data_IF_124951852527
#
_entry.id   IF_124951852527
#
_cell.length_a   1.000
_cell.length_b   1.000
_cell.length_c   1.000
_cell.angle_alpha   90.00
_cell.angle_beta   90.00
_cell.angle_gamma   90.00
#
_symmetry.space_group_name_H-M   'P 1'
#
loop_
_entity.id
_entity.type
_entity.pdbx_description
1 polymer ?
#
# COMPACT_ATOMS: atom_id res chain seq x y z
N UNK A 1 -37.76 -12.12 -13.11
CA UNK A 1 -35.70 -12.44 -13.23
C UNK A 1 -35.67 -10.91 -13.50
N UNK A 2 -35.52 -9.64 -12.63
CA UNK A 2 -35.13 -8.17 -13.32
C UNK A 2 -34.69 -7.70 -11.93
N UNK A 3 -33.47 -7.27 -11.05
CA UNK A 3 -33.40 -6.82 -9.73
C UNK A 3 -31.74 -7.26 -9.32
N UNK A 4 -31.08 -7.00 -10.89
CA UNK A 4 -29.76 -6.51 -10.04
C UNK A 4 -28.69 -5.80 -11.14
N UNK A 5 -29.20 -4.43 -11.22
CA UNK A 5 -28.69 -3.31 -12.15
C UNK A 5 -28.65 -2.40 -10.77
N UNK A 6 -28.48 -2.05 -9.37
CA UNK A 6 -28.66 -0.81 -8.90
C UNK A 6 -27.35 -0.85 -7.91
N UNK A 7 -26.58 -1.85 -7.85
CA UNK A 7 -25.37 -2.23 -6.73
C UNK A 7 -24.31 -1.71 -7.48
N UNK A 8 -24.11 -1.81 -8.85
CA UNK A 8 -23.08 -1.63 -9.67
C UNK A 8 -22.56 -0.31 -9.86
N UNK A 9 -23.73 0.76 -9.53
CA UNK A 9 -22.87 2.11 -9.72
C UNK A 9 -22.19 2.77 -8.70
N UNK A 10 -22.71 2.33 -7.81
CA UNK A 10 -22.05 3.09 -6.18
C UNK A 10 -20.55 2.75 -6.25
N UNK A 11 -20.36 1.72 -6.68
CA UNK A 11 -19.06 0.68 -6.13
C UNK A 11 -17.85 1.62 -7.44
N UNK A 12 -18.21 1.46 -8.58
CA UNK A 12 -17.60 2.76 -9.38
C UNK A 12 -17.94 4.01 -8.99
N UNK A 13 -18.08 5.17 -8.72
CA UNK A 13 -18.42 5.61 -8.11
C UNK A 13 -16.90 5.73 -7.03
N UNK A 14 -16.93 4.73 -5.77
CA UNK A 14 -15.50 5.09 -4.82
C UNK A 14 -14.23 4.75 -5.53
N UNK A 15 -14.34 3.56 -6.65
CA UNK A 15 -12.75 3.20 -7.30
C UNK A 15 -12.18 4.49 -8.14
N UNK A 16 -13.19 5.48 -8.61
CA UNK A 16 -13.13 6.50 -9.25
C UNK A 16 -12.39 7.71 -8.57
N UNK A 17 -12.94 8.01 -7.62
CA UNK A 17 -12.18 8.95 -6.29
C UNK A 17 -10.58 8.54 -5.58
N UNK A 18 -11.04 6.88 -5.65
CA UNK A 18 -9.68 6.16 -5.23
C UNK A 18 -8.61 6.23 -6.34
N UNK A 19 -8.76 6.25 -7.30
CA UNK A 19 -7.74 6.66 -8.40
C UNK A 19 -7.49 8.37 -8.90
N UNK A 20 -8.66 9.29 -8.43
CA UNK A 20 -7.90 10.29 -8.40
C UNK A 20 -7.16 11.08 -7.69
N UNK A 21 -6.71 10.55 -6.26
CA UNK A 21 -6.12 10.73 -5.12
C UNK A 21 -4.83 10.50 -5.36
N UNK A 22 -4.48 9.36 -6.37
CA UNK A 22 -2.91 8.72 -6.31
C UNK A 22 -2.72 9.26 -7.98
N UNK A 23 -2.40 10.43 -8.54
CA UNK A 23 -2.10 10.70 -9.74
C UNK A 23 -1.59 9.57 -10.21
N UNK A 24 -2.26 8.73 -11.68
CA UNK A 24 -1.28 7.77 -12.32
C UNK A 24 -1.49 7.84 -13.79
N UNK A 25 -0.91 9.02 -14.43
CA UNK A 25 -1.45 9.33 -15.79
C UNK A 25 -0.84 8.77 -16.51
N UNK A 26 -0.95 7.15 -16.37
CA UNK A 26 -0.03 6.40 -17.41
C UNK A 26 -1.33 5.19 -17.98
N UNK A 27 -2.26 5.48 -18.09
CA UNK A 27 -3.43 4.51 -18.05
C UNK A 27 -3.99 5.28 -19.53
N UNK A 28 -4.01 6.11 -19.62
CA UNK A 28 -5.38 6.81 -21.31
C UNK A 28 -4.96 7.00 -22.31
N UNK A 29 -3.05 6.70 -22.30
CA UNK A 29 -2.75 6.84 -23.98
C UNK A 29 -2.37 5.31 -24.66
N UNK A 30 -2.08 4.84 -23.94
CA UNK A 30 -2.10 3.43 -25.09
C UNK A 30 -3.29 2.96 -25.72
N UNK A 31 -3.54 3.53 -26.73
CA UNK A 31 -4.14 3.28 -27.73
C UNK A 31 -3.10 2.00 -28.77
N UNK A 32 -3.89 0.71 -28.37
CA UNK A 32 -3.75 -0.68 -29.21
C UNK A 32 -3.20 -0.41 -30.60
N UNK A 33 -1.85 -0.35 -30.79
CA UNK A 33 -1.39 -1.22 -32.45
C UNK A 33 0.02 -1.68 -31.89
N UNK A 34 0.05 -2.93 -32.37
CA UNK A 34 1.08 -3.35 -32.58
C UNK A 34 2.68 -3.43 -31.56
N UNK A 35 3.90 -4.51 -31.54
CA UNK A 35 4.08 -5.64 -31.83
C UNK A 35 4.89 -5.58 -30.80
N UNK A 36 4.97 -6.98 -29.80
CA UNK A 36 5.69 -7.77 -28.58
C UNK A 36 7.36 -7.28 -29.17
N UNK A 37 7.58 -5.92 -28.23
CA UNK A 37 8.86 -6.42 -28.26
C UNK A 37 8.95 -5.18 -27.47
N UNK A 38 10.34 -5.93 -26.48
CA UNK A 38 10.69 -5.58 -25.08
C UNK A 38 10.09 -4.39 -24.43
N UNK A 39 9.41 -4.43 -23.77
CA UNK A 39 8.47 -3.28 -22.69
C UNK A 39 9.80 -3.12 -21.62
N UNK A 40 10.17 -2.17 -21.57
CA UNK A 40 11.63 -1.95 -20.57
C UNK A 40 10.82 -1.49 -19.44
N UNK A 41 10.79 -2.13 -18.17
CA UNK A 41 10.28 -2.18 -17.31
C UNK A 41 11.23 -1.66 -16.10
N UNK A 42 10.60 -0.87 -15.10
CA UNK A 42 10.80 -0.73 -13.68
C UNK A 42 12.33 -1.57 -13.50
N UNK A 43 12.52 -3.23 -14.08
CA UNK A 43 13.06 -4.26 -13.85
C UNK A 43 14.50 -4.60 -14.78
N UNK A 44 14.54 -3.21 -15.96
CA UNK A 44 14.90 -3.52 -17.15
C UNK A 44 16.38 -2.81 -16.77
N UNK A 45 17.46 -3.10 -16.82
CA UNK A 45 18.61 -2.58 -16.49
C UNK A 45 19.27 -1.50 -17.21
N UNK A 46 19.66 -0.73 -16.98
CA UNK A 46 19.83 0.19 -17.88
C UNK A 46 21.76 0.58 -18.46
N UNK A 47 22.51 -0.79 -17.94
CA UNK A 47 23.76 -0.92 -18.46
C UNK A 47 23.56 -2.31 -19.00
N UNK A 48 24.12 -2.86 -19.79
CA UNK A 48 24.49 -4.03 -20.37
C UNK A 48 25.79 -4.45 -19.04
N UNK A 49 25.87 -5.22 -18.00
CA UNK A 49 27.13 -5.70 -17.14
C UNK A 49 27.20 -7.29 -17.89
N UNK A 50 28.54 -7.15 -18.47
CA UNK A 50 28.64 -8.80 -19.22
C UNK A 50 28.92 -9.25 -17.70
N UNK A 51 28.02 -10.53 -17.57
CA UNK A 51 29.07 -11.34 -16.61
C UNK A 51 29.83 -11.74 -16.34
N UNK A 52 30.83 -11.06 -16.19
CA UNK A 52 32.00 -11.60 -15.05
C UNK A 52 31.60 -12.18 -13.70
N UNK A 53 32.04 -13.54 -13.85
CA UNK A 53 32.33 -14.31 -12.51
C UNK A 53 32.29 -13.77 -11.71
N UNK A 54 31.97 -13.40 -10.83
CA UNK A 54 32.44 -12.73 -9.52
C UNK A 54 32.70 -13.88 -8.22
N UNK A 55 33.98 -14.43 -7.98
CA UNK A 55 34.55 -14.54 -6.84
C UNK A 55 34.66 -13.06 -5.93
N UNK A 56 34.27 -13.70 -4.98
CA UNK A 56 33.69 -13.19 -3.76
C UNK A 56 34.95 -12.62 -3.41
N UNK A 57 35.20 -10.80 -3.32
CA UNK A 57 35.98 -10.67 -2.50
C UNK A 57 35.46 -10.35 -1.40
N UNK A 58 36.42 -11.33 -0.39
CA UNK A 58 36.06 -11.09 1.07
C UNK A 58 35.59 -9.92 1.77
N UNK A 59 34.97 -9.86 3.06
CA UNK A 59 34.51 -8.69 3.66
C UNK A 59 36.00 -7.80 4.31
N UNK A 60 35.76 -6.67 3.07
CA UNK A 60 37.14 -5.92 3.54
C UNK A 60 37.31 -5.61 5.15
N UNK A 61 38.15 -6.57 5.83
CA UNK A 61 39.36 -5.93 6.97
C UNK A 61 39.62 -4.65 6.59
N UNK A 62 38.85 -4.02 7.69
CA UNK A 62 39.46 -2.27 7.71
C UNK A 62 40.84 -2.56 8.60
N UNK A 63 41.98 -2.08 7.59
CA UNK A 63 43.07 -2.73 7.91
C UNK A 63 43.47 -1.15 8.54
N UNK A 64 44.31 -1.52 9.91
CA UNK A 64 45.53 -0.35 10.49
C UNK A 64 44.76 0.91 10.73
N UNK A 65 44.66 1.46 11.62
CA UNK A 65 44.79 2.57 12.44
C UNK A 65 45.07 2.21 13.62
N UNK A 66 46.22 2.80 14.57
CA UNK A 66 46.77 2.31 16.00
C UNK A 66 45.66 2.58 16.89
N UNK A 67 45.68 1.85 18.08
CA UNK A 67 44.58 2.31 19.34
C UNK A 67 45.21 3.15 19.85
N UNK A 68 44.42 4.38 19.81
CA UNK A 68 43.98 5.73 20.70
C UNK A 68 42.95 4.89 21.79
N UNK A 69 42.93 5.36 23.17
CA UNK A 69 42.46 5.22 24.14
C UNK A 69 40.82 5.88 24.24
N UNK A 70 39.80 4.71 25.12
CA UNK A 70 38.29 4.40 24.69
C UNK A 70 37.81 5.90 25.35
N UNK A 71 37.53 6.76 24.18
CA UNK A 71 35.81 7.41 24.33
C UNK A 71 35.23 7.06 23.57
N UNK A 72 34.37 6.65 24.07
CA UNK A 72 32.48 7.44 23.90
C UNK A 72 32.03 7.69 22.73
N UNK A 73 32.92 7.24 21.15
CA UNK A 73 32.06 7.14 19.91
C UNK A 73 31.21 5.91 19.46
N UNK A 74 29.98 6.07 20.90
CA UNK A 74 28.73 5.38 20.37
C UNK A 74 28.05 5.88 19.32
N UNK A 75 28.28 5.27 18.42
CA UNK A 75 27.41 6.04 16.74
C UNK A 75 26.11 5.47 16.56
N UNK A 76 25.19 6.46 17.32
CA UNK A 76 24.08 6.88 17.36
C UNK A 76 22.95 6.78 16.32
N UNK A 77 23.70 6.89 14.74
CA UNK A 77 23.13 7.53 13.80
C UNK A 77 23.22 5.77 13.06
N UNK A 78 23.45 4.96 13.56
CA UNK A 78 23.37 4.10 12.28
C UNK A 78 21.81 2.97 11.85
N UNK A 79 20.90 3.56 12.85
CA UNK A 79 20.10 3.23 13.24
C UNK A 79 19.14 3.99 12.46
N UNK A 80 19.53 5.42 11.62
CA UNK A 80 18.13 6.06 11.07
C UNK A 80 18.65 6.43 9.78
N UNK A 81 20.02 5.63 9.24
CA UNK A 81 20.30 5.51 7.98
C UNK A 81 19.52 4.43 7.34
N UNK A 82 18.91 4.55 5.69
CA UNK A 82 18.47 3.68 5.32
C UNK A 82 19.47 2.73 4.26
N UNK A 83 19.53 1.90 4.50
CA UNK A 83 20.04 1.07 3.24
C UNK A 83 19.45 0.48 2.35
N UNK A 84 19.99 1.52 1.20
CA UNK A 84 19.03 1.21 0.16
C UNK A 84 19.68 -0.25 -1.24
N UNK A 85 20.54 -1.02 -0.41
CA UNK A 85 21.18 -1.52 -0.99
C UNK A 85 20.58 -3.04 -0.14
N UNK A 86 20.20 -3.49 0.85
CA UNK A 86 19.63 -4.45 1.52
C UNK A 86 17.81 -4.62 1.17
N UNK A 87 18.15 -4.94 -0.44
CA UNK A 87 16.41 -4.84 -0.67
C UNK A 87 16.18 -6.11 -1.67
N UNK A 88 17.86 -7.11 -1.56
CA UNK A 88 18.24 -8.60 -1.77
C UNK A 88 17.33 -9.19 -1.33
N UNK A 89 16.65 -10.15 -1.42
CA UNK A 89 16.31 -11.20 -0.78
C UNK A 89 17.06 -11.25 0.60
N UNK A 90 16.66 -11.43 1.11
CA UNK A 90 17.53 -11.80 3.11
C UNK A 90 17.61 -13.24 2.51
N UNK A 91 19.45 -13.35 2.69
CA UNK A 91 19.62 -14.61 2.23
C UNK A 91 19.42 -15.13 3.97
N UNK A 92 18.64 -15.78 4.11
CA UNK A 92 18.38 -16.95 5.41
C UNK A 92 19.11 -17.94 5.36
N UNK A 93 19.48 -18.46 5.59
CA UNK A 93 20.39 -20.02 5.61
C UNK A 93 19.14 -21.01 5.29
N UNK A 94 18.86 -21.52 4.50
CA UNK A 94 17.57 -22.56 4.67
C UNK A 94 17.49 -22.88 6.21
N UNK A 95 18.50 -23.61 6.71
CA UNK A 95 18.70 -24.04 7.95
C UNK A 95 17.86 -23.17 8.97
N UNK A 96 18.83 -22.28 9.58
CA UNK A 96 17.94 -21.20 9.82
C UNK A 96 16.89 -21.62 9.57
N UNK A 97 16.35 -20.71 8.93
CA UNK A 97 14.63 -20.41 8.58
C UNK A 97 14.27 -22.10 9.28
N UNK A 98 14.07 -23.09 8.55
CA UNK A 98 13.69 -24.11 9.32
C UNK A 98 13.27 -24.08 11.24
N UNK A 99 14.56 -23.80 11.41
CA UNK A 99 14.85 -23.97 12.85
C UNK A 99 14.15 -22.68 14.13
N UNK A 100 14.03 -21.89 13.18
CA UNK A 100 13.04 -20.33 13.24
C UNK A 100 11.63 -20.70 13.43
N UNK A 101 11.24 -21.87 12.06
CA UNK A 101 9.40 -21.87 11.87
C UNK A 101 9.43 -22.78 12.89
N UNK A 102 10.52 -24.07 13.52
CA UNK A 102 10.47 -25.30 14.49
C UNK A 102 9.82 -24.31 15.76
N UNK A 103 10.92 -23.21 16.22
CA UNK A 103 10.53 -22.91 17.31
C UNK A 103 9.27 -21.65 17.71
N UNK A 104 8.76 -21.07 16.76
CA UNK A 104 7.98 -20.50 16.52
C UNK A 104 6.66 -21.09 16.65
N UNK A 105 6.52 -22.15 15.61
CA UNK A 105 5.31 -22.92 16.12
C UNK A 105 5.32 -23.71 17.13
N UNK A 106 6.37 -24.39 18.00
CA UNK A 106 5.96 -24.76 19.19
C UNK A 106 5.98 -23.88 20.07
N UNK A 107 6.30 -22.56 20.38
CA UNK A 107 6.08 -21.22 20.88
C UNK A 107 4.84 -20.86 20.80
N UNK A 108 4.06 -20.86 19.79
CA UNK A 108 2.67 -20.93 19.12
C UNK A 108 1.72 -21.82 19.58
N UNK A 109 2.24 -23.29 19.71
CA UNK A 109 1.52 -24.09 20.57
C UNK A 109 1.25 -24.08 21.91
N UNK A 110 2.64 -23.78 22.28
CA UNK A 110 2.71 -24.21 23.68
C UNK A 110 1.81 -22.63 24.58
N UNK A 111 1.18 -21.35 23.79
CA UNK A 111 0.67 -20.01 24.14
C UNK A 111 -1.09 -20.06 23.49
N UNK A 112 -1.38 -21.16 23.25
CA UNK A 112 -2.38 -21.37 22.03
C UNK A 112 -3.62 -20.66 23.02
N UNK A 113 -4.26 -19.48 22.85
CA UNK A 113 -4.85 -19.11 23.71
C UNK A 113 -6.18 -19.71 22.77
N UNK A 114 -7.42 -20.17 23.57
CA UNK A 114 -8.72 -20.46 22.79
C UNK A 114 -8.86 -20.22 21.62
N UNK A 115 -8.99 -20.23 20.36
CA UNK A 115 -9.51 -19.30 18.97
C UNK A 115 -10.57 -18.55 19.35
N UNK A 116 -9.99 -17.02 19.30
CA UNK A 116 -11.36 -16.04 19.34
C UNK A 116 -12.43 -16.91 18.44
N UNK A 117 -13.81 -16.92 18.90
CA UNK A 117 -15.13 -17.10 18.73
C UNK A 117 -15.06 -16.33 17.34
N UNK A 118 -15.38 -17.09 16.21
CA UNK A 118 -15.79 -16.31 15.24
C UNK A 118 -16.54 -14.83 15.73
N UNK A 119 -16.34 -13.97 15.36
CA UNK A 119 -16.97 -12.36 16.07
C UNK A 119 -18.80 -12.99 15.44
N UNK A 120 -19.61 -13.16 16.20
CA UNK A 120 -20.81 -12.80 15.30
C UNK A 120 -21.74 -11.46 15.90
N UNK A 121 -22.09 -10.81 14.81
CA UNK A 121 -23.15 -9.58 14.75
C UNK A 121 -23.89 -9.69 15.68
N UNK A 122 -24.35 -8.69 16.28
CA UNK A 122 -26.02 -8.26 17.22
C UNK A 122 -26.45 -9.97 18.40
N UNK A 123 -25.15 -10.53 18.86
CA UNK A 123 -25.47 -11.46 19.52
C UNK A 123 -26.13 -10.92 20.95
N UNK A 124 -25.66 -9.72 21.22
CA UNK A 124 -26.72 -8.63 22.35
C UNK A 124 -27.87 -8.82 22.19
N UNK A 125 -28.44 -8.81 21.09
CA UNK A 125 -29.55 -8.67 20.01
C UNK A 125 -31.09 -9.58 20.39
N UNK A 126 -31.50 -9.85 21.26
CA UNK A 126 -32.66 -10.46 21.59
C UNK A 126 -33.49 -10.43 20.41
N UNK A 127 -33.97 -12.01 19.80
CA UNK A 127 -34.49 -12.35 18.60
C UNK A 127 -35.70 -11.31 18.57
N UNK A 128 -36.80 -11.32 19.25
CA UNK A 128 -38.03 -10.05 19.43
C UNK A 128 -37.49 -9.00 19.09
N UNK A 129 -37.00 -8.59 19.67
CA UNK A 129 -36.19 -7.18 19.25
C UNK A 129 -35.76 -7.07 17.96
N UNK A 130 -35.11 -8.15 17.45
CA UNK A 130 -34.37 -7.66 16.14
C UNK A 130 -35.44 -7.62 15.46
N UNK A 131 -36.90 -8.83 15.59
CA UNK A 131 -37.69 -8.33 14.54
C UNK A 131 -38.73 -7.54 14.76
N UNK A 132 -38.64 -7.37 15.74
CA UNK A 132 -39.67 -5.91 16.50
C UNK A 132 -39.28 -4.42 15.51
N UNK A 133 -37.29 -4.46 15.67
CA UNK A 133 -37.02 -3.47 15.00
C UNK A 133 -37.47 -3.14 13.58
N UNK A 134 -37.34 -4.37 12.79
CA UNK A 134 -37.12 -4.87 11.18
C UNK A 134 -38.59 -4.19 10.54
N UNK A 135 -39.61 -4.44 11.77
CA UNK A 135 -40.89 -4.31 11.17
C UNK A 135 -41.33 -2.47 11.67
N UNK A 136 -40.39 -1.99 12.14
CA UNK A 136 -40.51 -0.25 12.37
C UNK A 136 -40.70 0.17 11.23
N UNK A 137 -41.39 1.39 11.70
CA UNK A 137 -41.51 2.21 10.77
C UNK A 137 -40.04 2.65 9.30
N UNK A 138 -39.67 2.90 8.56
CA UNK A 138 -38.66 3.57 7.63
C UNK A 138 -38.21 5.32 8.13
N UNK A 139 -37.36 5.60 8.39
CA UNK A 139 -36.61 6.58 8.87
C UNK A 139 -37.54 7.61 7.97
N UNK A 140 -37.78 8.96 8.52
CA UNK A 140 -38.33 9.85 8.14
C UNK A 140 -37.71 10.35 6.82
N UNK A 141 -38.56 10.37 5.62
CA UNK A 141 -37.98 10.90 4.12
C UNK A 141 -37.17 12.43 4.48
N UNK A 142 -37.57 13.09 5.56
CA UNK A 142 -37.04 14.50 5.80
C UNK A 142 -35.73 14.25 6.41
N UNK A 143 -35.17 13.54 6.91
CA UNK A 143 -33.58 13.31 7.60
C UNK A 143 -32.90 13.12 6.18
N UNK A 144 -33.80 11.84 5.37
CA UNK A 144 -33.35 11.34 4.05
C UNK A 144 -32.27 12.88 3.38
N UNK A 145 -33.48 13.28 3.18
CA UNK A 145 -33.12 14.81 2.18
C UNK A 145 -32.28 15.34 2.86
N UNK A 146 -32.48 15.55 4.53
CA UNK A 146 -31.37 16.17 4.92
C UNK A 146 -29.61 15.62 4.78
N UNK A 147 -29.34 14.29 4.89
CA UNK A 147 -28.23 13.81 5.05
C UNK A 147 -28.17 13.78 3.30
N UNK A 148 -28.73 13.71 2.51
CA UNK A 148 -28.21 13.36 0.85
C UNK A 148 -27.99 14.74 0.44
N UNK A 149 -28.64 16.34 0.94
CA UNK A 149 -27.77 17.71 0.20
C UNK A 149 -26.64 17.47 1.12
N UNK A 150 -26.41 17.14 2.81
CA UNK A 150 -25.37 17.35 3.29
C UNK A 150 -24.44 17.08 2.68
N UNK A 151 -24.32 15.71 2.08
CA UNK A 151 -23.22 14.90 1.51
C UNK A 151 -22.87 15.45 0.02
N UNK A 152 -23.82 15.65 -0.68
CA UNK A 152 -24.06 16.72 -2.08
C UNK A 152 -23.05 18.08 -1.38
N UNK A 153 -23.19 18.91 -0.62
CA UNK A 153 -22.32 20.06 -0.29
C UNK A 153 -21.04 19.56 0.27
N UNK A 154 -21.07 18.66 0.46
CA UNK A 154 -19.40 17.97 0.95
C UNK A 154 -19.15 17.85 -0.39
N UNK A 155 -19.61 17.30 -1.66
CA UNK A 155 -18.91 16.24 -2.52
C UNK A 155 -18.80 17.63 -3.35
N UNK A 156 -19.05 18.78 -3.10
CA UNK A 156 -19.10 19.80 -4.11
C UNK A 156 -17.94 20.25 -3.35
N UNK A 157 -18.03 20.47 -1.84
CA UNK A 157 -16.49 21.42 -1.62
C UNK A 157 -15.43 20.47 -1.78
N UNK A 158 -15.09 19.07 -1.97
CA UNK A 158 -14.25 18.75 -2.05
C UNK A 158 -13.87 19.34 -3.75
N UNK A 159 -14.68 18.83 -4.70
CA UNK A 159 -14.27 19.14 -5.73
C UNK A 159 -13.96 20.76 -6.06
N UNK A 160 -14.13 21.59 -5.28
CA UNK A 160 -12.90 22.89 -5.04
C UNK A 160 -11.76 22.60 -4.69
N UNK A 161 -11.34 21.79 -3.97
CA UNK A 161 -9.54 21.38 -3.56
C UNK A 161 -9.19 21.16 -4.75
N UNK A 162 -8.80 21.98 -5.77
CA UNK A 162 -7.86 21.82 -7.32
C UNK A 162 -6.80 22.84 -6.61
N UNK A 163 -5.48 22.79 -7.41
CA UNK A 163 -4.78 23.28 -7.87
C UNK A 163 -5.16 24.63 -9.14
N UNK A 164 -5.10 25.51 -9.00
CA UNK A 164 -5.41 27.36 -9.90
C UNK A 164 -3.69 27.53 -10.43
N UNK A 165 -4.18 26.66 -11.75
CA UNK A 165 -2.76 27.33 -12.54
C UNK A 165 -2.67 28.98 -12.85
N UNK A 166 -1.70 29.47 -12.55
CA UNK A 166 -1.01 30.58 -12.49
C UNK A 166 0.25 31.15 -13.71
N UNK A 167 0.60 30.32 -13.70
CA UNK A 167 2.17 30.01 -14.96
C UNK A 167 2.72 28.88 -15.38
N UNK A 168 3.07 28.91 -16.36
CA UNK A 168 3.35 27.75 -17.01
C UNK A 168 4.80 27.25 -16.65
N UNK A 169 4.61 26.17 -15.59
CA UNK A 169 5.79 25.41 -15.33
C UNK A 169 6.54 24.90 -15.99
N UNK A 170 5.99 24.52 -17.44
CA UNK A 170 6.95 24.02 -18.12
C UNK A 170 7.27 25.13 -19.76
N UNK A 171 8.10 25.86 -19.85
CA UNK A 171 8.70 26.28 -21.30
C UNK A 171 8.89 25.80 -21.94
N UNK A 172 9.12 25.55 -23.42
CA UNK A 172 9.68 24.79 -24.55
C UNK A 172 10.82 25.44 -24.95
N UNK A 173 12.11 25.49 -24.70
CA UNK A 173 13.43 26.09 -25.44
C UNK A 173 13.87 26.12 -26.89
N UNK A 174 13.09 27.31 -27.33
CA UNK A 174 13.14 27.87 -28.64
C UNK A 174 14.64 28.22 -28.94
N UNK A 175 15.52 27.55 -29.93
CA UNK A 175 16.87 27.86 -30.48
C UNK A 175 16.38 29.09 -31.32
N UNK A 176 16.73 30.20 -31.52
CA UNK A 176 16.74 31.18 -32.67
C UNK A 176 16.86 30.79 -34.07
#
# INVERSE_FOLDING_TARGET
MQSDNEDCSLHSCFDSLKRAVMGCCYSICHKDSDPQENVVNERTYLLEVPEQQQETPSPATCASTPPRKPDEQKCKHYRNVIDVGALGPYSLEANAYSERVRAYTARAAAVALPMPSTAKLLTDLPPATARMILVGPPPDPADKDLITNAVKKAAAAISELRVEHHEDLVVPFRVP
#
